data_IF_984297968125
#
_entry.id   IF_984297968125
#
_cell.length_a   1.000
_cell.length_b   1.000
_cell.length_c   1.000
_cell.angle_alpha   90.00
_cell.angle_beta   90.00
_cell.angle_gamma   90.00
#
_symmetry.space_group_name_H-M   'P 1'
#
loop_
_entity.id
_entity.type
_entity.pdbx_description
1 polymer ?
#
# COMPACT_ATOMS: atom_id res chain seq x y z
N UNK A 1 16.33 2.90 -27.57
CA UNK A 1 15.69 4.12 -27.63
C UNK A 1 16.34 5.12 -27.88
N UNK A 2 15.69 6.20 -28.54
CA UNK A 2 16.36 7.58 -28.34
C UNK A 2 15.64 8.42 -27.76
N UNK A 3 15.29 9.10 -26.83
CA UNK A 3 14.07 9.64 -25.93
C UNK A 3 14.10 11.35 -26.03
N UNK A 4 14.80 11.58 -26.78
CA UNK A 4 15.14 13.10 -27.02
C UNK A 4 16.90 13.66 -26.70
N UNK A 5 16.65 15.46 -26.24
CA UNK A 5 18.24 15.82 -26.35
C UNK A 5 18.25 15.44 -24.94
N UNK A 6 20.08 15.98 -24.44
CA UNK A 6 20.35 15.27 -22.93
C UNK A 6 19.39 15.17 -21.85
N UNK A 7 19.41 14.23 -21.31
CA UNK A 7 18.61 14.38 -20.12
C UNK A 7 16.99 13.81 -20.29
N UNK A 8 16.82 13.19 -21.28
CA UNK A 8 15.06 13.36 -21.54
C UNK A 8 15.36 11.77 -21.43
N UNK A 9 16.62 10.87 -21.92
CA UNK A 9 16.23 9.18 -20.75
C UNK A 9 16.38 9.44 -19.34
N UNK A 10 16.72 10.01 -18.80
CA UNK A 10 16.96 9.78 -17.35
C UNK A 10 15.44 10.58 -17.21
N UNK A 11 14.77 11.53 -17.45
CA UNK A 11 13.66 11.73 -17.34
C UNK A 11 12.79 10.60 -17.08
N UNK A 12 12.50 9.90 -18.50
CA UNK A 12 11.56 8.63 -19.04
C UNK A 12 11.49 7.25 -17.95
N UNK A 13 13.56 7.61 -17.38
CA UNK A 13 13.23 6.37 -16.65
C UNK A 13 12.96 6.69 -14.91
N UNK A 14 12.88 8.01 -14.58
CA UNK A 14 12.20 8.42 -13.69
C UNK A 14 10.52 8.35 -13.80
N UNK A 15 10.15 8.76 -14.42
CA UNK A 15 8.75 8.35 -14.48
C UNK A 15 8.50 7.08 -14.54
N UNK A 16 8.70 6.28 -15.48
CA UNK A 16 8.86 4.55 -15.13
C UNK A 16 9.35 3.93 -13.80
N UNK A 17 10.38 4.78 -12.93
CA UNK A 17 10.26 4.08 -11.40
C UNK A 17 9.33 4.35 -10.57
N UNK A 18 8.59 5.64 -11.20
CA UNK A 18 7.19 6.51 -10.06
C UNK A 18 5.86 5.62 -11.08
N UNK A 19 5.96 4.95 -12.34
CA UNK A 19 4.56 3.65 -12.78
C UNK A 19 4.84 2.80 -11.33
N UNK A 20 6.75 2.25 -10.99
CA UNK A 20 6.74 0.96 -10.46
C UNK A 20 6.12 1.04 -9.23
N UNK A 21 6.23 2.27 -8.44
CA UNK A 21 5.55 2.39 -7.06
C UNK A 21 4.12 2.08 -7.33
N UNK A 22 3.35 2.47 -8.20
CA UNK A 22 2.01 2.99 -8.30
C UNK A 22 1.59 1.11 -8.34
N UNK A 23 1.87 0.42 -9.21
CA UNK A 23 1.61 -0.75 -9.67
C UNK A 23 2.23 -2.17 -8.80
N UNK A 24 3.63 -1.77 -7.77
CA UNK A 24 3.86 -2.19 -6.43
C UNK A 24 2.58 -2.05 -5.32
N UNK A 25 2.15 -0.93 -5.03
CA UNK A 25 1.28 -0.59 -4.09
C UNK A 25 0.32 -1.31 -4.64
N UNK A 26 -0.67 -0.88 -5.77
CA UNK A 26 -1.79 -1.45 -6.19
C UNK A 26 -2.11 -2.78 -5.45
N UNK A 27 -0.83 -3.95 -5.98
CA UNK A 27 -0.73 -5.11 -5.76
C UNK A 27 -0.94 -5.45 -4.11
N UNK A 28 -0.34 -4.79 -3.26
CA UNK A 28 0.62 -4.80 -2.17
C UNK A 28 -1.13 -4.45 -1.57
N UNK A 29 -1.73 -3.61 -1.60
CA UNK A 29 -2.80 -3.20 -1.30
C UNK A 29 -3.89 -3.90 -1.25
N UNK A 30 -4.48 -4.71 -2.66
CA UNK A 30 -4.96 -5.40 -2.90
C UNK A 30 -4.84 -6.72 -2.15
N UNK A 31 -3.63 -7.34 -2.16
CA UNK A 31 -3.45 -8.70 -1.31
C UNK A 31 -3.76 -8.37 0.44
N UNK A 32 -3.44 -7.06 1.21
CA UNK A 32 -3.65 -7.02 2.06
C UNK A 32 -5.31 -7.11 2.28
N UNK A 33 -6.10 -6.76 1.36
CA UNK A 33 -7.76 -6.78 1.64
C UNK A 33 -7.81 -8.34 1.45
N UNK A 34 -7.08 -9.41 0.94
CA UNK A 34 -7.39 -10.81 0.65
C UNK A 34 -7.49 -10.79 1.96
N UNK A 35 -5.93 -10.59 2.56
CA UNK A 35 -5.25 -10.96 4.02
C UNK A 35 -6.39 -11.00 4.82
N UNK A 36 -7.15 -10.07 5.40
CA UNK A 36 -8.01 -9.30 6.07
C UNK A 36 -9.40 -9.84 5.47
N UNK A 37 -9.64 -11.05 4.31
CA UNK A 37 -10.86 -11.14 4.06
C UNK A 37 -11.79 -11.99 5.04
N UNK A 38 -11.30 -12.38 6.42
CA UNK A 38 -11.85 -13.17 7.33
C UNK A 38 -12.35 -12.43 8.84
N UNK A 39 -12.22 -10.81 8.78
CA UNK A 39 -12.51 -10.10 9.89
C UNK A 39 -13.44 -10.51 10.30
N UNK A 40 -14.42 -11.04 10.07
CA UNK A 40 -16.16 -11.38 10.34
C UNK A 40 -15.84 -12.39 11.52
N UNK A 41 -15.15 -13.34 11.15
CA UNK A 41 -14.41 -14.21 11.94
C UNK A 41 -14.09 -13.96 13.57
N UNK A 42 -13.25 -12.70 13.22
CA UNK A 42 -12.51 -11.97 14.36
C UNK A 42 -13.55 -10.92 15.04
N UNK A 43 -14.68 -11.71 15.76
CA UNK A 43 -15.49 -10.89 16.42
C UNK A 43 -14.93 -10.03 17.41
N UNK A 44 -14.75 -8.31 16.84
CA UNK A 44 -14.29 -7.35 17.93
C UNK A 44 -15.71 -7.04 18.50
N UNK A 45 -15.55 -6.64 20.30
CA UNK A 45 -16.84 -6.13 20.60
C UNK A 45 -16.26 -4.64 20.12
N UNK A 46 -17.35 -3.51 19.65
CA UNK A 46 -17.22 -2.70 18.64
C UNK A 46 -16.57 -1.67 20.20
N UNK A 47 -15.34 -1.18 19.50
CA UNK A 47 -14.41 0.61 20.61
C UNK A 47 -14.82 1.71 19.84
N UNK A 48 -14.35 2.42 20.65
CA UNK A 48 -14.25 3.80 20.25
C UNK A 48 -13.20 4.09 18.92
N UNK A 49 -12.54 3.24 18.40
CA UNK A 49 -11.64 3.34 17.46
C UNK A 49 -12.22 2.69 16.24
N UNK A 50 -12.93 1.43 16.42
CA UNK A 50 -13.04 0.58 14.97
C UNK A 50 -14.76 0.62 14.53
N UNK A 51 -14.88 1.48 13.70
CA UNK A 51 -16.54 1.14 13.25
C UNK A 51 -16.91 -0.30 13.40
N UNK A 52 -18.07 -0.61 14.22
CA UNK A 52 -18.52 -2.33 13.99
C UNK A 52 -18.99 -2.48 12.66
N UNK A 53 -18.19 -3.73 12.32
CA UNK A 53 -18.82 -4.15 11.06
C UNK A 53 -20.00 -4.66 10.96
N UNK A 54 -20.84 -4.35 10.13
CA UNK A 54 -22.09 -4.28 10.18
C UNK A 54 -22.45 -5.75 9.51
N UNK A 55 -22.04 -6.42 8.57
CA UNK A 55 -22.42 -7.49 7.93
C UNK A 55 -21.30 -8.34 7.90
N UNK A 56 -20.75 -8.87 9.27
CA UNK A 56 -19.83 -9.68 9.32
C UNK A 56 -19.73 -11.27 8.33
N UNK A 57 -20.75 -11.70 8.11
CA UNK A 57 -21.26 -13.12 7.06
C UNK A 57 -20.50 -13.01 6.07
N UNK A 58 -20.18 -11.92 5.45
CA UNK A 58 -19.41 -11.45 3.96
C UNK A 58 -17.90 -11.52 3.93
N UNK A 59 -17.66 -11.48 5.34
CA UNK A 59 -16.13 -11.31 5.54
C UNK A 59 -15.50 -12.48 6.53
N UNK A 60 -15.69 -13.83 5.83
CA UNK A 60 -15.45 -15.05 6.84
C UNK A 60 -14.47 -15.82 5.30
N UNK A 61 -13.93 -15.15 5.36
CA UNK A 61 -13.16 -15.94 4.09
C UNK A 61 -11.24 -15.85 4.15
N UNK A 62 -10.64 -17.32 4.75
CA UNK A 62 -9.87 -17.86 4.77
C UNK A 62 -8.92 -17.92 3.19
N UNK A 63 -8.17 -17.10 2.46
CA UNK A 63 -7.66 -16.97 1.23
C UNK A 63 -6.60 -17.46 0.83
N UNK A 64 -5.85 -18.62 0.85
CA UNK A 64 -4.64 -19.13 0.19
C UNK A 64 -4.14 -17.45 -0.63
N UNK A 65 -3.30 -16.95 -0.52
CA UNK A 65 -2.60 -15.87 -1.04
C UNK A 65 -1.51 -16.45 -1.96
N UNK A 66 -0.93 -17.37 -1.63
CA UNK A 66 -0.17 -17.66 -2.88
C UNK A 66 -0.54 -18.40 -3.86
N UNK A 67 -1.62 -19.55 -4.07
CA UNK A 67 -2.52 -20.05 -4.41
C UNK A 67 -3.12 -18.81 -5.62
N UNK A 68 -4.04 -18.07 -4.97
CA UNK A 68 -4.42 -16.65 -6.17
C UNK A 68 -3.17 -15.52 -6.69
N UNK A 69 -2.23 -16.18 -6.21
CA UNK A 69 -0.99 -14.94 -7.47
C UNK A 69 -0.74 -15.72 -8.21
N UNK A 70 -0.48 -17.21 -7.89
CA UNK A 70 -0.07 -17.94 -8.97
C UNK A 70 -1.02 -18.27 -10.04
N UNK A 71 -2.38 -18.36 -9.41
CA UNK A 71 -3.20 -18.26 -10.67
C UNK A 71 -3.54 -16.92 -11.17
N UNK A 72 -3.31 -16.01 -10.94
CA UNK A 72 -3.69 -14.78 -11.62
C UNK A 72 -2.58 -14.75 -12.44
N UNK A 73 -1.14 -15.36 -12.60
CA UNK A 73 -0.23 -15.41 -13.48
C UNK A 73 -0.38 -15.64 -14.95
N UNK A 74 -1.97 -16.37 -15.05
CA UNK A 74 -2.37 -17.09 -16.13
C UNK A 74 -3.73 -16.55 -16.71
N UNK A 75 -3.64 -15.81 -17.71
CA UNK A 75 -4.35 -14.98 -18.68
C UNK A 75 -5.51 -14.50 -18.15
N UNK A 76 -5.25 -13.49 -16.26
CA UNK A 76 -5.55 -12.23 -15.42
C UNK A 76 -5.49 -11.28 -16.32
N UNK A 77 -5.99 -10.24 -16.34
CA UNK A 77 -5.98 -8.74 -17.06
C UNK A 77 -4.73 -8.15 -16.03
N UNK A 78 -4.28 -8.56 -14.72
CA UNK A 78 -3.41 -7.93 -13.95
C UNK A 78 -2.02 -8.63 -13.91
N UNK A 79 -1.72 -9.55 -14.79
CA UNK A 79 -0.66 -10.29 -15.28
C UNK A 79 0.76 -9.57 -15.78
N UNK A 80 1.77 -9.50 -15.33
CA UNK A 80 2.97 -8.87 -14.78
C UNK A 80 3.42 -9.28 -14.48
N UNK A 81 5.22 -8.62 -14.96
CA UNK A 81 6.19 -9.03 -13.86
C UNK A 81 6.33 -9.08 -12.77
N UNK A 82 5.95 -7.59 -12.06
CA UNK A 82 5.25 -7.64 -10.95
C UNK A 82 4.84 -8.66 -9.93
N UNK A 83 3.54 -9.03 -10.79
CA UNK A 83 2.61 -10.58 -10.03
C UNK A 83 3.37 -11.74 -9.88
N UNK A 84 4.69 -12.05 -11.17
CA UNK A 84 5.33 -13.30 -11.05
C UNK A 84 6.66 -13.05 -9.75
N UNK A 85 7.00 -12.02 -9.94
CA UNK A 85 8.14 -11.30 -8.20
C UNK A 85 6.88 -11.81 -7.23
N UNK A 86 6.01 -10.96 -7.35
CA UNK A 86 5.16 -11.72 -5.84
C UNK A 86 4.72 -12.99 -5.49
N UNK A 87 3.92 -13.88 -6.79
CA UNK A 87 4.01 -14.96 -6.08
C UNK A 87 4.99 -16.12 -6.11
N UNK A 88 6.66 -15.71 -6.66
CA UNK A 88 7.38 -16.41 -6.33
C UNK A 88 8.05 -16.19 -4.90
N UNK A 89 7.56 -14.48 -4.15
CA UNK A 89 8.17 -14.40 -2.87
C UNK A 89 7.05 -15.17 -1.85
N UNK A 90 5.83 -15.36 -2.65
CA UNK A 90 4.69 -15.51 -1.70
C UNK A 90 4.75 -16.83 -0.90
N UNK A 91 5.07 -17.95 -2.40
CA UNK A 91 5.46 -19.32 -2.70
C UNK A 91 6.44 -19.58 -1.40
N UNK A 92 7.93 -18.88 -1.10
CA UNK A 92 8.87 -19.01 -0.67
C UNK A 92 8.46 -18.27 0.87
N UNK A 93 7.68 -17.74 1.25
CA UNK A 93 7.02 -16.88 2.27
C UNK A 93 5.96 -16.64 2.56
N UNK A 94 4.58 -17.21 2.63
CA UNK A 94 3.23 -17.38 2.89
C UNK A 94 2.50 -16.00 3.45
N UNK A 95 3.83 -15.79 4.58
CA UNK A 95 3.45 -14.94 5.94
C UNK A 95 4.46 -13.81 5.49
N UNK A 96 5.38 -13.72 4.95
CA UNK A 96 6.40 -12.60 4.52
C UNK A 96 7.29 -12.21 6.51
N UNK A 97 7.27 -13.37 7.04
CA UNK A 97 7.35 -13.35 8.46
C UNK A 97 8.70 -12.09 8.40
N UNK A 98 9.82 -12.56 7.65
CA UNK A 98 11.29 -11.93 7.31
C UNK A 98 10.94 -10.34 7.06
N UNK A 99 9.97 -10.01 6.52
CA UNK A 99 10.11 -8.60 5.76
C UNK A 99 9.53 -7.82 7.20
N UNK A 100 10.06 -6.48 7.54
CA UNK A 100 9.78 -5.52 8.76
C UNK A 100 8.18 -4.75 8.12
N UNK A 101 8.18 -4.81 7.25
CA UNK A 101 7.37 -3.51 6.35
C UNK A 101 7.86 -2.49 6.29
N UNK A 102 8.99 -2.26 6.57
CA UNK A 102 9.55 -0.84 6.45
C UNK A 102 10.07 -0.43 4.63
N UNK A 103 9.21 0.61 3.93
CA UNK A 103 9.54 0.16 2.63
C UNK A 103 10.56 1.60 2.36
N UNK A 104 11.61 1.23 1.64
CA UNK A 104 12.39 2.42 1.25
C UNK A 104 12.26 2.87 -0.63
N UNK A 105 12.87 4.44 -0.52
CA UNK A 105 12.53 4.86 -1.81
C UNK A 105 14.09 5.39 -2.08
N UNK A 106 13.94 5.59 -3.37
CA UNK A 106 15.60 5.90 -4.36
C UNK A 106 15.97 6.81 -4.37
N UNK A 107 15.33 7.82 -4.71
CA UNK A 107 14.64 9.06 -4.97
C UNK A 107 13.32 9.43 -6.74
N UNK A 108 13.67 8.41 -7.26
CA UNK A 108 12.92 8.57 -8.75
C UNK A 108 11.39 8.82 -8.40
N UNK A 109 10.99 8.43 -7.64
CA UNK A 109 9.85 8.35 -7.28
C UNK A 109 9.21 9.57 -6.15
N UNK A 110 9.73 10.31 -6.15
CA UNK A 110 10.05 11.68 -5.48
C UNK A 110 10.21 12.87 -6.27
N UNK A 111 11.39 12.98 -7.42
CA UNK A 111 11.58 13.10 -8.56
C UNK A 111 9.74 13.18 -9.67
N UNK A 112 9.73 12.09 -9.69
CA UNK A 112 8.22 11.66 -10.49
C UNK A 112 7.40 13.03 -9.96
N UNK A 113 6.85 12.79 -8.63
CA UNK A 113 5.35 13.13 -8.12
C UNK A 113 6.57 14.98 -8.17
N UNK A 114 7.69 15.30 -7.65
CA UNK A 114 7.95 17.01 -8.42
C UNK A 114 7.85 16.75 -9.90
N UNK A 115 8.05 16.85 -10.08
CA UNK A 115 7.70 16.85 -12.41
C UNK A 115 6.45 17.15 -12.07
N UNK A 116 5.34 16.17 -11.62
CA UNK A 116 3.66 15.88 -12.12
C UNK A 116 3.45 17.68 -11.30
N UNK A 117 4.08 17.93 -10.12
CA UNK A 117 3.16 19.30 -9.78
C UNK A 117 4.05 20.25 -10.26
N UNK A 118 5.37 20.85 -10.61
CA UNK A 118 6.14 21.74 -11.66
C UNK A 118 5.11 21.66 -13.02
N UNK A 119 4.54 20.53 -13.76
CA UNK A 119 3.74 20.49 -15.13
C UNK A 119 2.53 20.83 -15.09
N UNK A 120 1.60 20.72 -13.84
CA UNK A 120 0.53 20.87 -13.79
C UNK A 120 -0.49 19.68 -13.63
N UNK A 121 0.15 18.36 -13.52
CA UNK A 121 -0.52 17.05 -13.90
C UNK A 121 -0.71 16.37 -12.94
N UNK A 122 -2.30 16.10 -12.96
CA UNK A 122 -2.40 15.32 -11.60
C UNK A 122 -2.00 13.56 -11.47
N UNK A 123 -1.45 13.58 -10.35
CA UNK A 123 -0.63 11.82 -10.36
C UNK A 123 -1.19 11.31 -8.66
N UNK A 124 -2.49 11.36 -8.21
CA UNK A 124 -2.69 10.61 -6.93
C UNK A 124 -2.54 9.64 -6.56
N UNK A 125 -2.14 8.28 -7.70
CA UNK A 125 -1.78 6.87 -7.41
C UNK A 125 -0.26 7.06 -7.00
N UNK A 126 0.28 7.95 -7.68
CA UNK A 126 1.57 7.37 -8.12
C UNK A 126 2.19 8.24 -6.57
N UNK A 127 1.55 9.66 -6.05
CA UNK A 127 1.75 10.49 -4.94
C UNK A 127 1.37 9.61 -3.71
N UNK A 128 0.36 8.74 -3.97
CA UNK A 128 0.16 8.14 -2.66
C UNK A 128 1.09 6.79 -2.47
N UNK A 129 1.55 6.05 -3.27
CA UNK A 129 1.93 4.48 -3.20
C UNK A 129 3.72 5.14 -3.01
N UNK A 130 3.83 6.93 -3.34
CA UNK A 130 5.03 7.39 -2.77
C UNK A 130 5.00 7.07 -0.88
N UNK A 131 3.43 8.30 -0.58
CA UNK A 131 3.76 8.39 0.70
C UNK A 131 3.06 7.28 1.41
N UNK A 132 2.71 5.68 1.00
CA UNK A 132 2.80 4.74 1.84
C UNK A 132 3.99 3.89 2.06
N UNK A 133 5.06 4.69 1.44
CA UNK A 133 6.49 3.90 2.05
C UNK A 133 7.15 5.13 3.30
N UNK A 134 6.66 6.34 2.95
CA UNK A 134 6.84 7.28 4.26
C UNK A 134 6.24 6.95 6.04
N UNK A 135 4.97 6.64 5.43
CA UNK A 135 3.83 5.84 6.54
C UNK A 135 4.80 4.60 6.65
N UNK A 136 5.02 3.95 6.22
CA UNK A 136 5.43 2.89 6.55
C UNK A 136 6.71 2.75 7.33
N UNK A 137 7.36 3.68 7.59
CA UNK A 137 8.49 4.10 8.50
C UNK A 137 8.01 4.79 9.60
N UNK A 138 7.18 5.17 9.80
CA UNK A 138 6.06 6.09 11.04
C UNK A 138 6.86 7.56 10.66
N UNK A 139 6.63 8.12 9.46
CA UNK A 139 7.00 9.82 9.04
C UNK A 139 5.48 10.23 9.58
N UNK A 140 4.56 9.76 9.56
CA UNK A 140 3.22 10.36 9.42
C UNK A 140 2.91 10.46 11.07
N UNK A 141 3.64 9.68 12.12
CA UNK A 141 3.51 9.25 13.65
C UNK A 141 3.21 10.95 14.11
N UNK A 142 3.94 11.77 13.93
CA UNK A 142 3.02 13.03 14.92
C UNK A 142 2.04 13.93 13.96
N UNK A 143 1.57 13.70 12.57
CA UNK A 143 0.05 13.94 12.24
C UNK A 143 -0.91 13.05 13.02
N UNK A 144 -0.65 11.77 13.53
CA UNK A 144 -1.59 10.48 13.95
C UNK A 144 -1.59 11.45 15.22
N UNK A 145 -0.52 11.66 15.79
CA UNK A 145 -0.56 12.16 17.50
C UNK A 145 -1.61 13.44 17.54
N UNK A 146 -1.46 14.46 16.73
CA UNK A 146 -2.37 15.75 16.46
C UNK A 146 -3.67 15.29 16.09
N UNK A 147 -4.11 14.28 15.34
CA UNK A 147 -5.12 13.80 15.06
C UNK A 147 -5.89 13.35 16.52
N UNK A 148 -5.27 12.46 17.24
CA UNK A 148 -5.71 11.90 18.24
C UNK A 148 -6.17 12.75 19.52
N UNK A 149 -5.15 13.79 19.75
CA UNK A 149 -5.12 14.86 20.34
C UNK A 149 -6.43 15.86 20.25
N UNK A 150 -6.29 16.04 19.04
CA UNK A 150 -7.75 16.91 18.42
C UNK A 150 -8.85 16.17 18.89
N UNK A 151 -9.29 14.75 18.40
CA UNK A 151 -10.21 13.66 18.94
C UNK A 151 -10.68 14.27 20.45
N UNK A 152 -9.78 13.84 21.14
CA UNK A 152 -9.54 13.97 23.01
C UNK A 152 -10.21 15.41 22.97
N UNK A 153 -10.00 16.41 22.17
CA UNK A 153 -10.11 18.30 22.70
C UNK A 153 -11.44 18.08 22.38
N UNK A 154 -12.21 17.62 20.82
CA UNK A 154 -13.64 17.88 21.04
C UNK A 154 -14.46 16.65 20.94
N UNK A 155 -14.08 15.15 21.36
CA UNK A 155 -14.78 14.58 21.49
C UNK A 155 -14.86 13.94 22.65
N UNK A 156 -13.82 13.88 23.29
CA UNK A 156 -13.68 13.09 24.85
C UNK A 156 -13.27 11.56 24.78
N UNK A 157 -12.73 11.08 23.27
CA UNK A 157 -12.35 10.14 22.99
C UNK A 157 -10.55 9.88 23.50
N UNK A 158 -10.23 8.98 23.99
CA UNK A 158 -9.27 8.02 24.86
C UNK A 158 -8.52 7.07 24.23
N UNK A 159 -7.43 7.67 23.64
CA UNK A 159 -7.24 5.69 23.22
C UNK A 159 -6.82 4.65 23.99
N UNK A 160 -6.69 3.85 23.59
CA UNK A 160 -6.28 2.94 24.28
C UNK A 160 -4.91 2.46 24.65
N UNK A 161 -4.56 2.25 25.75
CA UNK A 161 -2.98 2.27 26.32
C UNK A 161 -3.17 1.17 25.92
N UNK A 162 -1.52 0.87 25.14
CA UNK A 162 -0.56 -0.02 24.41
C UNK A 162 -0.68 -1.18 26.12
N UNK A 163 -0.89 -2.00 25.78
CA UNK A 163 -1.05 -3.45 27.03
C UNK A 163 -0.13 -4.45 26.35
#
# INVERSE_FOLDING_TARGET
>A
MHCGPSGAGHFVKMVHNGIEYGMMASLAEGLNILRNADVGTRVQQGDAETAPLTDPEFYQYTIDIPEVTELWRRGSVIGSWLLDLTAIAMRESPDLTEFSGRVSDSGEGRWTSIAAIDEGVPAPVLSAALYYRFASRRLGEFADKALSAMRKQFGGHDEKTDS
#
